data_IF_940603243706
#
_entry.id   IF_940603243706
#
_cell.length_a   1.000
_cell.length_b   1.000
_cell.length_c   1.000
_cell.angle_alpha   90.00
_cell.angle_beta   90.00
_cell.angle_gamma   90.00
#
_symmetry.space_group_name_H-M   'P 1'
#
loop_
_entity.id
_entity.type
_entity.pdbx_description
1 polymer ?
#
# COMPACT_ATOMS: atom_id res chain seq x y z
N UNK A 1 11.48 11.09 -32.25
CA UNK A 1 11.99 10.02 -32.10
C UNK A 1 11.09 9.53 -31.53
N UNK A 2 10.85 8.82 -33.00
CA UNK A 2 9.92 7.15 -32.78
C UNK A 2 10.06 6.02 -31.65
N UNK A 3 9.17 5.98 -30.90
CA UNK A 3 10.01 5.04 -29.92
C UNK A 3 9.76 3.50 -30.68
N UNK A 4 10.60 2.39 -30.61
CA UNK A 4 10.71 1.98 -31.64
C UNK A 4 9.92 0.56 -31.11
N UNK A 5 9.76 0.31 -29.47
CA UNK A 5 9.13 -1.13 -28.99
C UNK A 5 7.94 -0.95 -28.35
N UNK A 6 7.44 0.02 -28.31
CA UNK A 6 6.10 0.40 -27.17
C UNK A 6 5.16 0.48 -28.12
N UNK A 7 5.18 0.11 -29.30
CA UNK A 7 4.36 0.50 -30.94
C UNK A 7 4.18 -1.03 -31.05
N UNK A 8 5.46 -2.24 -31.02
CA UNK A 8 4.60 -3.88 -31.71
C UNK A 8 4.05 -4.10 -30.98
N UNK A 9 2.75 -4.70 -31.63
CA UNK A 9 1.95 -5.50 -31.66
C UNK A 9 1.99 -7.01 -30.58
N UNK A 10 3.51 -7.34 -31.00
CA UNK A 10 3.72 -8.92 -30.32
C UNK A 10 4.34 -7.99 -29.10
N UNK A 11 5.19 -7.72 -28.53
CA UNK A 11 5.44 -6.85 -27.52
C UNK A 11 4.12 -6.41 -26.87
N UNK A 12 2.65 -5.90 -27.21
CA UNK A 12 1.94 -5.42 -26.62
C UNK A 12 1.23 -7.09 -25.94
N UNK A 13 1.23 -7.72 -26.57
CA UNK A 13 0.38 -9.09 -26.28
C UNK A 13 1.07 -10.01 -25.79
N UNK A 14 2.62 -9.90 -25.50
CA UNK A 14 3.40 -10.58 -24.85
C UNK A 14 3.49 -9.85 -23.03
N UNK A 15 3.25 -8.95 -23.14
CA UNK A 15 3.40 -8.21 -21.71
C UNK A 15 1.69 -8.45 -21.33
N UNK A 16 0.88 -8.04 -21.89
CA UNK A 16 -0.68 -8.63 -21.43
C UNK A 16 -0.60 -9.87 -21.10
N UNK A 17 -0.21 -10.92 -22.05
CA UNK A 17 0.30 -12.32 -21.06
C UNK A 17 0.33 -12.56 -19.54
N UNK A 18 2.35 -12.05 -19.84
CA UNK A 18 2.57 -11.78 -18.21
C UNK A 18 1.41 -11.42 -17.37
N UNK A 19 1.16 -9.89 -17.44
CA UNK A 19 -0.04 -9.74 -16.98
C UNK A 19 -0.80 -10.27 -16.12
N UNK A 20 -2.03 -11.40 -17.19
CA UNK A 20 -2.66 -11.83 -16.97
C UNK A 20 -2.20 -13.27 -16.34
N UNK A 21 -1.04 -13.65 -16.29
CA UNK A 21 -0.76 -14.45 -15.46
C UNK A 21 0.13 -14.41 -14.50
N UNK A 22 0.86 -13.22 -13.58
CA UNK A 22 0.43 -12.38 -12.35
C UNK A 22 -0.68 -12.21 -11.68
N UNK A 23 -1.85 -11.83 -12.65
CA UNK A 23 -3.04 -11.53 -11.86
C UNK A 23 -3.95 -13.02 -11.44
N UNK A 24 -3.65 -14.12 -11.98
CA UNK A 24 -3.93 -15.73 -11.72
C UNK A 24 -2.78 -16.18 -10.63
N UNK A 25 -1.62 -15.44 -10.04
CA UNK A 25 -0.99 -15.82 -8.91
C UNK A 25 -0.39 -17.06 -9.92
N UNK A 26 -0.09 -17.47 -10.92
CA UNK A 26 0.41 -18.95 -11.46
C UNK A 26 1.96 -18.58 -11.65
N UNK A 27 2.85 -18.27 -10.46
CA UNK A 27 3.98 -18.45 -10.75
C UNK A 27 5.13 -19.10 -11.55
N UNK A 28 4.72 -20.22 -12.15
CA UNK A 28 5.25 -21.04 -12.91
C UNK A 28 5.55 -20.68 -14.63
N UNK A 29 4.15 -20.42 -14.55
CA UNK A 29 4.04 -19.44 -15.76
C UNK A 29 4.51 -17.87 -16.05
N UNK A 30 4.55 -17.60 -15.36
CA UNK A 30 4.99 -16.25 -14.80
C UNK A 30 6.86 -16.63 -15.70
N UNK A 31 7.65 -17.34 -15.52
CA UNK A 31 8.95 -17.56 -16.10
C UNK A 31 8.83 -17.86 -17.09
N UNK A 32 8.10 -18.59 -17.50
CA UNK A 32 7.94 -18.82 -19.13
C UNK A 32 7.51 -17.43 -20.25
N UNK A 33 6.35 -16.72 -19.85
CA UNK A 33 6.01 -15.52 -20.07
C UNK A 33 6.74 -14.47 -20.23
N UNK A 34 7.74 -14.61 -19.26
CA UNK A 34 9.37 -13.61 -19.19
C UNK A 34 10.15 -14.10 -19.98
N UNK A 35 10.47 -15.42 -19.82
CA UNK A 35 11.45 -16.06 -21.16
C UNK A 35 11.12 -15.40 -22.72
N UNK A 36 9.58 -15.71 -22.77
CA UNK A 36 8.97 -15.19 -24.06
C UNK A 36 9.04 -13.85 -24.75
N UNK A 37 8.71 -13.09 -23.38
CA UNK A 37 9.07 -11.49 -23.77
C UNK A 37 11.05 -11.26 -24.27
N UNK A 38 11.53 -11.79 -23.69
CA UNK A 38 13.18 -11.53 -23.61
C UNK A 38 13.50 -12.11 -25.23
N UNK A 39 12.55 -13.09 -25.63
CA UNK A 39 12.91 -13.83 -27.17
C UNK A 39 12.62 -12.79 -28.30
N UNK A 40 11.66 -12.23 -27.81
CA UNK A 40 11.24 -10.89 -28.66
C UNK A 40 11.61 -9.68 -28.37
N UNK A 41 12.62 -9.25 -27.25
CA UNK A 41 13.48 -7.77 -27.54
C UNK A 41 14.75 -8.05 -28.54
N UNK A 42 15.10 -7.10 -29.03
CA UNK A 42 15.97 -7.20 -29.98
C UNK A 42 17.11 -7.13 -29.35
N UNK A 43 18.62 -8.15 -29.68
CA UNK A 43 19.83 -8.15 -29.12
C UNK A 43 20.09 -7.10 -28.95
N UNK A 44 19.98 -5.92 -29.28
CA UNK A 44 20.99 -4.37 -29.10
C UNK A 44 20.07 -4.12 -28.28
N UNK A 45 21.09 -3.21 -27.04
CA UNK A 45 20.82 -2.55 -26.48
C UNK A 45 20.03 -1.30 -26.41
N UNK A 46 19.13 -0.73 -26.20
CA UNK A 46 18.64 0.82 -26.37
C UNK A 46 19.60 1.32 -25.95
N UNK A 47 19.76 2.53 -27.12
CA UNK A 47 20.30 3.87 -27.00
C UNK A 47 20.41 4.83 -25.76
N UNK A 48 19.15 4.21 -24.82
CA UNK A 48 18.78 5.38 -24.19
C UNK A 48 17.64 4.14 -22.91
N UNK A 49 17.87 4.64 -21.85
CA UNK A 49 17.16 3.79 -20.71
C UNK A 49 15.72 3.40 -20.94
N UNK A 50 14.94 2.71 -20.75
CA UNK A 50 13.63 2.31 -21.26
C UNK A 50 13.08 2.68 -19.71
N UNK A 51 12.32 4.07 -19.55
CA UNK A 51 11.67 4.12 -18.10
C UNK A 51 10.22 3.41 -18.27
N UNK A 52 10.55 2.07 -17.16
CA UNK A 52 9.24 1.32 -16.90
C UNK A 52 7.95 1.90 -16.77
N UNK A 53 8.44 3.08 -16.07
CA UNK A 53 7.30 3.54 -15.68
C UNK A 53 6.71 4.71 -16.31
N UNK A 54 7.27 4.81 -17.20
CA UNK A 54 6.61 5.73 -18.82
C UNK A 54 5.91 4.94 -19.63
N UNK A 55 6.19 3.99 -19.69
CA UNK A 55 5.35 2.69 -20.42
C UNK A 55 4.38 1.98 -19.99
N UNK A 56 4.60 1.94 -18.42
CA UNK A 56 3.46 1.66 -17.75
C UNK A 56 2.44 2.56 -17.78
N UNK A 57 2.70 3.70 -17.61
CA UNK A 57 1.64 4.83 -17.56
C UNK A 57 1.29 5.42 -18.82
N UNK A 58 1.62 4.50 -19.44
CA UNK A 58 0.74 4.72 -21.35
C UNK A 58 -0.09 3.67 -21.67
N UNK A 59 0.09 2.55 -20.81
CA UNK A 59 -0.19 0.99 -21.94
C UNK A 59 -0.89 0.34 -20.34
N UNK A 60 -1.08 0.91 -19.27
CA UNK A 60 -2.10 0.95 -17.76
C UNK A 60 -2.97 1.35 -17.61
N UNK A 61 -4.30 1.22 -17.75
CA UNK A 61 -5.27 1.50 -16.95
C UNK A 61 -4.36 1.92 -15.16
N UNK A 62 -5.01 2.85 -14.23
CA UNK A 62 -4.01 2.80 -12.82
C UNK A 62 -3.99 1.82 -12.13
N UNK A 63 -4.60 0.37 -12.27
CA UNK A 63 -4.94 -0.42 -11.49
C UNK A 63 -3.43 -1.16 -11.97
N UNK A 64 -3.20 -1.44 -13.24
CA UNK A 64 -1.59 -2.24 -13.87
C UNK A 64 -0.07 -1.33 -13.01
N UNK A 65 -0.34 0.00 -12.73
CA UNK A 65 0.27 0.99 -13.12
C UNK A 65 0.71 0.96 -11.01
N UNK A 66 -0.17 0.72 -10.48
CA UNK A 66 -0.48 0.27 -8.99
C UNK A 66 0.48 -1.23 -8.81
N UNK A 67 -0.18 -2.44 -9.49
CA UNK A 67 0.53 -3.44 -9.35
C UNK A 67 1.95 -3.39 -9.72
N UNK A 68 2.31 -2.73 -11.25
CA UNK A 68 3.69 -2.97 -11.41
C UNK A 68 4.53 -2.14 -10.58
N UNK A 69 3.83 -1.17 -9.95
CA UNK A 69 4.98 -0.09 -8.65
C UNK A 69 5.01 0.32 -7.47
N UNK A 70 4.08 -1.29 -7.23
CA UNK A 70 3.58 -1.31 -5.61
C UNK A 70 4.59 -3.06 -5.38
N UNK A 71 4.57 -3.85 -6.42
CA UNK A 71 4.89 -5.61 -6.22
C UNK A 71 5.60 -5.54 -6.90
N UNK A 72 6.41 -5.10 -8.19
CA UNK A 72 7.93 -5.76 -9.02
C UNK A 72 8.36 -6.19 -7.54
N UNK A 73 8.23 -7.27 -7.81
CA UNK A 73 9.73 -7.79 -7.02
C UNK A 73 10.85 -8.02 -7.36
N UNK A 74 12.08 -7.37 -6.57
CA UNK A 74 13.17 -7.76 -7.07
C UNK A 74 13.75 -8.20 -8.15
N UNK A 75 12.89 -9.66 -7.84
CA UNK A 75 13.44 -10.55 -8.97
C UNK A 75 12.95 -10.60 -10.56
N UNK A 76 11.80 -9.86 -10.43
CA UNK A 76 11.45 -9.25 -11.83
C UNK A 76 12.07 -7.79 -12.52
N UNK A 77 12.76 -6.90 -11.69
CA UNK A 77 13.87 -6.41 -11.97
C UNK A 77 14.67 -6.91 -12.43
N UNK A 78 15.77 -7.73 -12.19
CA UNK A 78 16.75 -8.37 -12.54
C UNK A 78 16.69 -9.66 -13.63
N UNK A 79 15.30 -9.99 -13.69
CA UNK A 79 15.19 -11.09 -14.49
C UNK A 79 14.73 -10.59 -15.74
N UNK A 80 14.11 -8.93 -16.27
CA UNK A 80 14.15 -7.89 -17.62
C UNK A 80 15.66 -7.60 -17.35
N UNK A 81 16.74 -7.67 -16.83
CA UNK A 81 17.92 -7.51 -17.16
C UNK A 81 18.13 -5.83 -16.78
N UNK A 82 17.12 -5.42 -16.37
CA UNK A 82 17.18 -3.98 -15.74
C UNK A 82 17.68 -3.56 -14.89
N UNK A 83 19.17 -3.50 -14.58
CA UNK A 83 20.31 -3.59 -13.98
C UNK A 83 20.94 -2.13 -13.85
N UNK A 84 19.46 -1.29 -13.28
CA UNK A 84 19.46 -0.55 -12.63
C UNK A 84 19.58 -0.55 -11.64
N UNK A 85 20.67 -0.21 -10.64
CA UNK A 85 20.14 0.15 -9.18
C UNK A 85 19.02 0.58 -8.68
N UNK A 86 17.93 -0.16 -8.86
CA UNK A 86 16.82 0.44 -8.21
C UNK A 86 16.97 0.94 -7.25
N UNK A 87 17.05 2.00 -6.65
CA UNK A 87 17.45 2.25 -4.97
C UNK A 87 15.81 2.29 -4.66
N UNK A 88 15.95 0.83 -3.71
CA UNK A 88 14.88 0.53 -3.01
C UNK A 88 14.36 1.34 -2.19
N UNK A 89 15.11 2.43 -1.14
CA UNK A 89 15.02 3.44 -0.48
C UNK A 89 13.47 3.95 -1.09
N UNK A 90 13.55 4.60 -3.01
CA UNK A 90 12.70 5.28 -3.48
C UNK A 90 11.26 4.70 -3.78
N UNK A 91 11.20 3.39 -3.38
CA UNK A 91 9.85 2.50 -3.88
C UNK A 91 8.80 3.09 -3.03
N UNK A 92 7.44 3.24 -3.60
CA UNK A 92 6.36 3.89 -3.07
C UNK A 92 6.54 3.14 -1.47
N UNK A 93 5.52 3.52 -0.69
CA UNK A 93 5.18 2.27 -0.05
C UNK A 93 4.18 0.99 -0.40
N UNK A 94 3.96 0.06 0.04
CA UNK A 94 3.33 -1.16 -0.54
C UNK A 94 1.97 -1.08 0.53
N UNK A 95 0.55 -0.23 -0.04
CA UNK A 95 -0.54 -0.07 0.35
C UNK A 95 -1.60 -1.38 0.86
N UNK A 96 -0.78 -2.35 -0.39
CA UNK A 96 -1.41 -4.21 -0.08
C UNK A 96 -1.03 -4.88 1.22
N UNK A 97 0.07 -4.16 1.52
CA UNK A 97 0.65 -5.09 2.79
C UNK A 97 0.03 -3.96 4.03
N UNK A 98 0.00 -2.95 3.58
CA UNK A 98 -0.65 -2.11 4.88
C UNK A 98 -2.07 -2.39 5.24
N UNK A 99 -2.52 -2.60 3.83
CA UNK A 99 -4.31 -2.87 3.99
C UNK A 99 -4.45 -4.32 5.06
N UNK A 100 -3.61 -5.42 4.17
CA UNK A 100 -3.87 -6.52 4.99
C UNK A 100 -3.20 -6.88 6.38
N UNK A 101 -2.08 -5.97 6.65
CA UNK A 101 -2.28 -5.52 8.02
C UNK A 101 -3.19 -5.16 8.78
N UNK A 102 -3.69 -4.16 8.64
CA UNK A 102 -4.83 -3.52 9.04
C UNK A 102 -6.30 -4.49 9.45
N UNK A 103 -6.40 -5.45 8.22
CA UNK A 103 -7.46 -6.76 8.63
C UNK A 103 -7.16 -7.49 9.91
N UNK A 104 -5.60 -7.68 9.83
CA UNK A 104 -5.21 -8.41 11.41
C UNK A 104 -5.82 -7.89 12.40
N UNK A 105 -5.67 -6.76 12.79
CA UNK A 105 -6.05 -5.79 14.02
C UNK A 105 -7.21 -5.27 13.95
N UNK A 106 -8.35 -4.93 12.92
CA UNK A 106 -9.42 -3.94 12.84
C UNK A 106 -10.23 -5.01 13.20
N UNK A 107 -10.68 -6.34 12.18
CA UNK A 107 -11.63 -7.13 12.20
C UNK A 107 -10.83 -8.52 12.38
N UNK A 108 -9.98 -9.11 13.05
CA UNK A 108 -8.95 -10.82 13.09
C UNK A 108 -10.08 -11.85 13.33
N UNK A 109 -11.80 -11.64 13.87
CA UNK A 109 -12.53 -12.35 13.78
C UNK A 109 -13.76 -12.68 12.60
N UNK A 110 -13.69 -11.43 11.66
CA UNK A 110 -14.20 -11.39 10.90
C UNK A 110 -15.67 -11.08 11.09
N UNK A 111 -15.61 -10.39 12.05
CA UNK A 111 -16.99 -9.90 12.43
C UNK A 111 -18.23 -9.19 11.40
N UNK A 112 -19.14 -9.75 10.78
CA UNK A 112 -20.17 -8.86 10.05
C UNK A 112 -20.23 -9.86 8.74
N UNK A 113 -18.97 -10.63 8.65
CA UNK A 113 -18.78 -12.16 7.71
C UNK A 113 -20.39 -12.92 8.03
N UNK A 114 -20.74 -13.19 6.86
CA UNK A 114 -21.71 -13.57 5.99
C UNK A 114 -21.76 -14.66 4.84
N UNK A 115 -21.27 -15.60 4.70
CA UNK A 115 -21.19 -16.29 3.57
C UNK A 115 -19.46 -15.53 3.08
N UNK A 116 -19.86 -15.00 1.64
CA UNK A 116 -18.17 -14.21 1.43
C UNK A 116 -18.85 -12.54 1.61
N UNK A 117 -19.62 -12.24 2.17
CA UNK A 117 -20.10 -10.86 2.47
C UNK A 117 -20.54 -10.15 3.54
N UNK A 118 -19.62 -8.81 3.96
CA UNK A 118 -19.62 -8.26 5.50
C UNK A 118 -20.74 -7.84 5.46
N UNK A 119 -21.49 -7.78 7.15
CA UNK A 119 -22.28 -6.74 6.77
C UNK A 119 -21.68 -5.87 8.47
N UNK A 120 -22.57 -4.66 8.63
CA UNK A 120 -22.78 -3.86 9.70
C UNK A 120 -22.95 -4.61 10.45
N UNK A 121 -22.30 -4.22 11.96
CA UNK A 121 -21.76 -4.91 13.05
C UNK A 121 -21.47 -3.62 14.12
N UNK A 122 -22.10 -4.34 15.38
CA UNK A 122 -21.68 -3.46 16.81
C UNK A 122 -20.37 -3.43 16.92
N UNK A 123 -19.92 -2.57 17.18
CA UNK A 123 -18.71 -2.40 18.00
C UNK A 123 -18.55 -2.24 19.48
N UNK A 124 -17.60 -2.85 20.41
CA UNK A 124 -17.72 -2.47 22.09
C UNK A 124 -18.26 -1.19 22.27
N UNK A 125 -17.56 -0.39 21.17
CA UNK A 125 -18.14 0.91 21.87
C UNK A 125 -19.37 1.73 20.97
N UNK A 126 -20.24 0.53 20.98
CA UNK A 126 -21.74 0.91 20.68
C UNK A 126 -21.55 1.64 19.03
N UNK A 127 -20.43 2.01 18.40
CA UNK A 127 -20.72 1.91 16.85
C UNK A 127 -20.98 1.42 15.58
N UNK A 128 -21.75 1.22 14.62
CA UNK A 128 -21.70 0.49 14.14
C UNK A 128 -20.88 0.06 12.73
N UNK A 129 -20.33 -0.24 12.51
CA UNK A 129 -18.72 -0.77 11.66
C UNK A 129 -19.16 -1.84 10.67
N UNK A 130 -18.38 -1.80 9.69
CA UNK A 130 -18.20 -2.65 8.34
C UNK A 130 -17.08 -3.19 8.06
N UNK A 131 -16.69 -4.30 7.57
CA UNK A 131 -15.28 -4.72 7.19
C UNK A 131 -13.78 -4.38 8.11
N UNK A 132 -13.24 -3.95 8.13
CA UNK A 132 -11.73 -3.44 9.07
C UNK A 132 -12.12 -2.08 9.77
N UNK A 133 -13.26 -2.14 10.47
CA UNK A 133 -13.77 -0.58 11.01
C UNK A 133 -14.01 0.75 10.00
N UNK A 134 -14.60 0.16 9.36
CA UNK A 134 -15.52 1.70 9.01
C UNK A 134 -16.33 1.64 9.49
N UNK A 135 -16.56 2.97 10.13
CA UNK A 135 -17.94 3.89 11.02
C UNK A 135 -18.71 4.15 10.10
N UNK A 136 -19.58 3.01 9.95
CA UNK A 136 -20.68 3.90 9.03
C UNK A 136 -21.72 5.00 9.60
N UNK A 137 -21.67 5.87 11.03
CA UNK A 137 -21.92 6.86 11.52
C UNK A 137 -21.30 7.98 10.36
N UNK A 138 -19.61 8.03 10.39
CA UNK A 138 -19.15 8.71 9.21
C UNK A 138 -19.67 8.79 7.59
N UNK A 139 -20.35 7.66 7.73
CA UNK A 139 -20.10 7.49 5.83
C UNK A 139 -21.70 8.21 5.48
N UNK A 140 -21.29 8.14 4.27
CA UNK A 140 -22.57 8.77 3.19
C UNK A 140 -23.43 7.74 2.96
N UNK A 141 -24.55 8.75 2.76
CA UNK A 141 -25.70 7.47 2.83
C UNK A 141 -26.18 6.59 1.90
N UNK A 142 -25.21 6.93 0.82
CA UNK A 142 -25.40 5.80 -0.28
C UNK A 142 -24.11 4.63 -0.24
N UNK A 143 -23.05 4.53 0.82
CA UNK A 143 -22.41 3.61 1.43
C UNK A 143 -22.81 3.15 2.28
N UNK A 144 -23.63 3.51 2.93
CA UNK A 144 -24.59 3.29 3.90
C UNK A 144 -25.59 2.25 3.81
N UNK A 145 -26.33 2.41 2.28
CA UNK A 145 -27.05 1.50 1.57
C UNK A 145 -26.18 0.49 1.02
N UNK A 146 -25.02 0.74 0.08
CA UNK A 146 -24.38 -0.13 0.15
C UNK A 146 -24.06 -1.55 1.03
N UNK A 147 -23.29 -0.67 2.33
CA UNK A 147 -22.93 -1.92 3.41
C UNK A 147 -24.23 -2.16 3.44
N UNK A 148 -25.61 -1.96 3.89
CA UNK A 148 -26.63 -2.99 4.27
C UNK A 148 -27.00 -4.36 3.72
N UNK A 149 -26.73 -3.84 2.00
CA UNK A 149 -26.77 -4.92 1.43
C UNK A 149 -25.68 -6.17 1.34
N UNK A 150 -24.60 -5.86 2.23
CA UNK A 150 -23.32 -6.40 2.42
C UNK A 150 -22.25 -6.18 1.30
N UNK A 151 -20.96 -6.32 1.47
CA UNK A 151 -20.37 -5.82 0.94
C UNK A 151 -19.08 -7.02 0.34
N UNK A 152 -18.46 -7.35 -0.21
CA UNK A 152 -17.53 -8.17 -0.39
C UNK A 152 -15.89 -7.69 0.23
N UNK A 153 -14.77 -8.63 0.32
CA UNK A 153 -13.75 -8.29 0.95
C UNK A 153 -13.22 -7.19 0.12
N UNK A 154 -13.02 -7.32 -1.11
CA UNK A 154 -12.58 -6.99 -2.22
C UNK A 154 -12.83 -5.46 -2.80
N UNK A 155 -14.30 -5.53 -2.36
CA UNK A 155 -14.79 -3.77 -2.45
C UNK A 155 -14.44 -3.17 -1.21
N UNK A 156 -14.31 -3.72 -0.23
CA UNK A 156 -13.65 -2.55 1.07
C UNK A 156 -12.66 -2.91 1.09
N UNK A 157 -11.75 -3.62 0.91
CA UNK A 157 -10.15 -3.26 0.30
C UNK A 157 -9.93 -2.18 -0.73
N UNK A 158 -11.05 -2.41 -2.06
CA UNK A 158 -10.47 -1.06 -2.69
C UNK A 158 -11.12 0.30 -2.22
N UNK A 159 -11.57 0.05 -1.37
CA UNK A 159 -12.19 1.63 -0.79
C UNK A 159 -10.33 1.79 0.19
N UNK A 160 -10.40 0.98 1.16
CA UNK A 160 -9.14 0.87 1.83
C UNK A 160 -7.92 1.54 1.38
N UNK A 161 -7.57 0.94 0.12
CA UNK A 161 -6.45 1.43 -0.71
C UNK A 161 -7.15 2.83 -1.20
N UNK A 162 -8.13 3.33 -1.48
CA UNK A 162 -8.08 4.47 -2.32
C UNK A 162 -8.08 5.65 -1.12
N UNK A 163 -9.01 5.16 -0.06
CA UNK A 163 -8.09 6.06 1.11
C UNK A 163 -6.71 6.15 1.58
N UNK A 164 -5.81 5.03 1.64
CA UNK A 164 -4.27 5.18 1.97
C UNK A 164 -3.69 6.01 0.44
N UNK A 165 -4.25 5.75 -0.69
CA UNK A 165 -3.62 6.73 -1.58
C UNK A 165 -4.14 7.99 -1.44
N UNK A 166 -5.20 8.63 -1.10
CA UNK A 166 -5.43 9.94 -1.03
C UNK A 166 -4.88 10.22 0.34
N UNK A 167 -4.07 9.67 1.11
CA UNK A 167 -3.09 10.01 2.23
C UNK A 167 -1.91 10.31 1.76
N UNK A 168 -1.42 9.88 0.65
CA UNK A 168 -0.01 9.64 0.75
C UNK A 168 0.66 11.45 0.45
N UNK A 169 -0.25 11.77 -0.77
CA UNK A 169 0.13 13.65 -0.45
C UNK A 169 0.36 13.95 0.40
N UNK A 170 -0.68 14.02 1.37
CA UNK A 170 -0.69 14.78 2.70
C UNK A 170 0.79 14.44 3.79
N UNK A 171 0.87 12.85 3.88
CA UNK A 171 1.81 12.55 4.28
C UNK A 171 3.34 12.80 3.83
N UNK A 172 3.91 13.06 2.31
CA UNK A 172 4.83 13.82 1.61
C UNK A 172 4.99 14.82 2.03
N UNK A 173 3.57 15.43 2.10
CA UNK A 173 3.84 17.11 2.66
C UNK A 173 4.70 17.22 3.87
N UNK A 174 4.20 16.15 5.03
CA UNK A 174 4.15 16.47 6.18
C UNK A 174 5.94 15.92 6.68
N UNK A 175 6.40 15.72 5.45
CA UNK A 175 7.45 14.56 5.61
C UNK A 175 8.71 15.74 5.17
N UNK A 176 8.43 16.13 3.90
CA UNK A 176 9.03 17.36 3.34
C UNK A 176 9.02 18.62 4.47
N UNK A 177 8.00 18.38 5.19
CA UNK A 177 8.35 20.16 5.73
C UNK A 177 9.48 19.37 7.13
N UNK A 178 9.66 18.64 7.21
CA UNK A 178 10.63 18.19 8.62
C UNK A 178 11.64 17.82 8.01
N UNK A 179 12.00 17.67 6.55
CA UNK A 179 12.93 16.51 6.39
C UNK A 179 13.92 17.72 4.85
N UNK A 180 13.21 18.53 5.46
CA UNK A 180 13.71 20.19 4.03
C UNK A 180 13.76 19.61 2.77
N UNK A 181 12.60 18.65 2.63
CA UNK A 181 12.01 18.61 1.00
C UNK A 181 12.79 17.29 0.60
N UNK A 182 13.24 16.40 1.47
CA UNK A 182 13.96 15.23 1.33
C UNK A 182 13.08 13.87 1.76
N UNK A 183 11.38 14.23 1.75
CA UNK A 183 10.69 13.11 1.92
C UNK A 183 10.70 11.91 1.06
N UNK A 184 11.27 11.70 -0.22
CA UNK A 184 12.14 10.93 -1.25
C UNK A 184 13.22 9.80 -0.41
N UNK A 185 13.50 10.22 0.65
CA UNK A 185 14.84 9.43 1.22
C UNK A 185 14.34 8.65 2.47
N UNK A 186 13.07 9.14 2.55
CA UNK A 186 12.40 8.08 3.56
C UNK A 186 12.01 7.07 3.34
N UNK A 187 12.52 5.80 4.21
CA UNK A 187 12.11 4.38 3.34
C UNK A 187 10.64 3.90 3.63
N UNK A 188 10.25 3.23 2.21
CA UNK A 188 9.19 2.68 1.79
C UNK A 188 8.47 2.04 3.53
N UNK A 189 8.65 1.50 4.20
CA UNK A 189 8.57 0.58 5.29
C UNK A 189 8.32 1.77 6.29
N UNK A 190 8.88 2.73 6.81
CA UNK A 190 8.48 3.81 7.66
C UNK A 190 7.19 4.73 6.88
N UNK A 191 7.12 4.73 6.03
CA UNK A 191 6.20 5.18 5.35
C UNK A 191 4.45 4.42 5.39
N UNK A 192 4.80 2.84 5.25
CA UNK A 192 4.11 1.76 5.43
C UNK A 192 3.56 2.12 6.72
N UNK A 193 4.29 1.91 7.51
CA UNK A 193 3.70 2.38 8.96
C UNK A 193 3.41 3.60 9.81
N UNK A 194 3.39 5.07 9.23
CA UNK A 194 2.73 5.93 9.12
C UNK A 194 1.36 5.79 8.89
N UNK A 195 1.19 5.42 7.18
CA UNK A 195 -0.23 4.72 6.76
C UNK A 195 -0.88 4.04 7.50
N UNK A 196 -0.03 3.03 8.18
CA UNK A 196 -1.58 1.97 9.76
C UNK A 196 -1.52 2.85 11.02
N UNK A 197 -0.80 4.00 11.26
CA UNK A 197 -0.97 4.97 12.61
C UNK A 197 -1.87 5.85 12.13
N UNK A 198 -1.83 6.07 10.36
CA UNK A 198 -3.32 7.20 10.18
C UNK A 198 -4.08 6.92 10.10
N UNK A 199 -4.36 5.33 9.91
CA UNK A 199 -5.55 4.38 10.24
C UNK A 199 -6.32 5.03 11.48
N UNK A 200 -5.46 4.62 13.02
CA UNK A 200 -6.12 4.63 13.93
C UNK A 200 -6.51 6.16 14.51
N UNK A 201 -4.97 7.05 13.66
CA UNK A 201 -4.90 8.09 14.26
C UNK A 201 -6.03 9.44 13.52
N UNK A 202 -5.66 9.31 12.18
CA UNK A 202 -6.49 10.06 11.39
C UNK A 202 -5.42 11.47 10.98
N UNK A 203 -5.88 12.16 11.00
CA UNK A 203 -5.36 13.74 11.45
C UNK A 203 -4.48 13.99 12.29
N UNK A 204 -4.72 13.21 13.53
CA UNK A 204 -4.28 13.36 14.38
C UNK A 204 -2.84 12.72 14.44
N UNK A 205 -2.67 11.67 13.49
CA UNK A 205 -1.39 11.46 13.39
C UNK A 205 -0.35 12.94 13.41
N UNK A 206 -0.35 13.79 12.66
CA UNK A 206 0.04 14.90 12.31
C UNK A 206 0.36 15.63 13.44
N UNK A 207 -0.37 15.50 14.59
CA UNK A 207 0.10 16.35 15.91
C UNK A 207 1.07 15.63 16.37
N UNK A 208 1.69 14.31 15.67
CA UNK A 208 2.86 13.76 16.68
C UNK A 208 4.13 13.97 16.11
N UNK A 209 4.66 15.45 16.67
CA UNK A 209 6.00 16.29 16.28
C UNK A 209 7.16 15.65 16.65
N UNK A 210 7.44 15.10 17.68
CA UNK A 210 8.30 14.12 18.23
C UNK A 210 8.35 13.03 17.11
N UNK A 211 7.48 11.85 17.15
CA UNK A 211 7.84 11.06 15.69
C UNK A 211 8.21 11.44 14.25
N UNK A 212 8.02 12.64 13.78
CA UNK A 212 8.36 13.31 12.65
C UNK A 212 9.85 13.89 13.36
N UNK A 213 10.00 14.61 13.82
CA UNK A 213 11.63 14.63 14.25
C UNK A 213 12.39 13.33 14.23
N UNK A 214 11.89 12.50 15.22
CA UNK A 214 12.71 11.30 14.84
C UNK A 214 12.93 10.47 13.61
N UNK A 215 11.89 10.43 12.54
CA UNK A 215 11.85 10.29 11.53
C UNK A 215 13.29 11.29 10.60
N UNK A 216 12.90 12.29 10.57
CA UNK A 216 13.69 13.31 9.84
C UNK A 216 15.44 13.25 10.50
N UNK A 217 15.85 13.22 11.72
CA UNK A 217 16.73 12.60 12.26
C UNK A 217 17.71 11.39 11.91
N UNK A 218 16.58 10.19 11.42
CA UNK A 218 17.03 9.01 11.47
C UNK A 218 17.11 8.00 13.19
N UNK A 219 16.42 8.93 14.24
CA UNK A 219 16.50 8.06 15.25
C UNK A 219 15.65 7.19 15.10
N UNK A 220 15.97 5.65 15.27
CA UNK A 220 14.52 4.72 15.45
C UNK A 220 14.46 4.54 16.65
N UNK A 221 15.17 4.86 17.55
CA UNK A 221 14.43 4.73 18.77
C UNK A 221 13.60 5.57 19.22
N UNK A 222 13.55 6.49 18.84
CA UNK A 222 12.53 7.68 19.36
C UNK A 222 11.39 7.40 18.42
N UNK A 223 11.83 6.99 16.67
CA UNK A 223 10.55 6.70 16.17
C UNK A 223 9.87 5.67 16.91
N UNK A 224 10.68 4.57 17.37
CA UNK A 224 9.77 3.04 17.90
C UNK A 224 8.88 3.98 19.14
N UNK A 225 9.56 4.76 20.33
CA UNK A 225 9.18 5.09 21.52
C UNK A 225 7.41 6.18 21.11
N UNK A 226 7.50 7.08 20.32
CA UNK A 226 6.72 7.72 19.93
C UNK A 226 5.40 7.30 19.20
N UNK A 227 5.93 5.51 18.24
CA UNK A 227 4.73 5.30 17.79
C UNK A 227 3.91 4.78 18.79
N UNK A 228 3.75 4.79 19.89
CA UNK A 228 3.32 4.02 20.48
C UNK A 228 1.65 4.71 20.71
N UNK A 229 0.48 4.39 19.79
CA UNK A 229 -0.16 5.13 20.54
C UNK A 229 -1.13 4.14 21.45
N UNK A 230 -1.77 5.42 22.16
CA UNK A 230 -3.03 5.00 23.34
C UNK A 230 -4.02 5.68 22.70
N UNK A 231 -5.27 5.05 22.65
CA UNK A 231 -6.55 5.50 23.11
C UNK A 231 -7.01 5.34 24.63
N UNK A 232 -8.35 6.91 24.77
CA UNK A 232 -8.94 6.56 25.76
C UNK A 232 -10.64 5.85 25.46
N UNK A 233 -10.49 5.11 26.37
CA UNK A 233 -12.51 4.12 26.41
C UNK A 233 -12.95 4.88 26.89
N UNK A 234 -14.22 5.10 25.76
CA UNK A 234 -15.14 6.21 25.98
C UNK A 234 -15.99 5.40 27.23
N UNK A 235 -15.93 4.35 27.76
CA UNK A 235 -16.86 3.54 28.63
C UNK A 235 -16.54 3.81 30.11
N UNK A 236 -15.50 3.78 29.94
CA UNK A 236 -14.49 3.76 31.10
C UNK A 236 -13.61 4.86 31.65
N UNK A 237 -13.13 5.80 30.80
CA UNK A 237 -12.37 6.92 30.69
C UNK A 237 -10.76 6.44 30.79
N UNK A 238 -10.63 4.74 30.95
CA UNK A 238 -9.02 4.35 31.09
C UNK A 238 -7.99 4.74 29.72
N UNK A 239 -6.74 5.02 30.01
CA UNK A 239 -6.02 5.17 28.67
C UNK A 239 -5.65 3.47 28.53
N UNK A 240 -5.76 2.71 27.46
CA UNK A 240 -5.43 1.80 26.83
C UNK A 240 -4.35 2.11 26.01
N UNK A 241 -3.73 0.73 25.97
CA UNK A 241 -2.25 0.49 24.56
C UNK A 241 -2.19 -0.52 23.93
N UNK A 242 -2.36 -0.70 23.04
CA UNK A 242 -2.55 -1.70 21.59
C UNK A 242 -0.84 -2.19 21.43
N UNK A 243 -0.79 -2.90 22.68
CA UNK A 243 0.63 -3.60 22.65
C UNK A 243 1.02 -4.72 21.10
N UNK A 244 0.13 -5.37 21.22
CA UNK A 244 -0.13 -6.37 19.74
C UNK A 244 0.42 -4.91 18.48
N UNK A 245 -0.59 -4.30 18.07
CA UNK A 245 -0.28 -3.45 17.00
C UNK A 245 0.68 -2.44 17.29
N UNK A 246 1.34 -2.09 18.27
CA UNK A 246 3.04 -1.39 18.34
C UNK A 246 3.44 -2.69 18.04
N UNK A 247 3.73 -3.71 18.55
CA UNK A 247 4.64 -4.58 18.53
C UNK A 247 5.05 -5.19 16.78
N UNK A 248 3.71 -5.65 16.27
CA UNK A 248 3.49 -5.55 14.93
C UNK A 248 4.17 -4.32 13.94
N UNK A 249 3.82 -3.06 14.20
CA UNK A 249 5.00 -1.77 13.73
C UNK A 249 5.89 -2.11 13.66
N UNK A 250 6.61 -2.11 15.20
CA UNK A 250 8.43 -2.59 15.21
C UNK A 250 8.91 -3.44 14.25
N UNK A 251 8.11 -4.85 14.41
CA UNK A 251 8.46 -5.58 13.77
C UNK A 251 8.78 -5.80 12.39
N UNK A 252 7.73 -4.89 11.94
CA UNK A 252 7.35 -4.97 10.11
C UNK A 252 7.74 -3.45 9.73
N UNK A 253 7.68 -2.34 10.38
CA UNK A 253 7.92 -1.29 9.54
C UNK A 253 8.87 -0.05 10.35
N UNK A 254 9.13 -0.38 11.39
CA UNK A 254 10.45 0.34 12.84
C UNK A 254 11.52 -0.20 12.68
N UNK A 255 11.70 -1.55 11.83
CA UNK A 255 12.80 -2.15 11.98
C UNK A 255 14.35 -1.70 11.73
N UNK A 256 15.59 -1.29 12.09
CA UNK A 256 16.01 -0.89 11.53
C UNK A 256 17.05 -1.49 12.55
#
# INVERSE_FOLDING_TARGET
>A
VKGGYATDPKYKKALSNVYNQIAKGQKGLIVQAVNKVKSILPKEKPKEPINVVDVAKEYAPSAVASMLLGNVNPIIGQILGLNQNIDLTKAPPSLEKVNTNMWKFENPKNKGLRGNLYYPFKTANGNTDIGPGYDLDMQTAEFKKKAANGMTKEELDAIMLERLRKEIPHLDAKLNSVTNNNADTISPQIKEGLLDMYWQLKNGLYDYDNLFEGIAKGDIDKIREESKVTYKSKNTGKRYFDSGRYKHRIDNYFHY
#
